data_IF_618948634069
#
_entry.id   IF_618948634069
#
_cell.length_a   1.000
_cell.length_b   1.000
_cell.length_c   1.000
_cell.angle_alpha   90.00
_cell.angle_beta   90.00
_cell.angle_gamma   90.00
#
_symmetry.space_group_name_H-M   'P 1'
#
loop_
_entity.id
_entity.type
_entity.pdbx_description
1 polymer ?
#
# COMPACT_ATOMS: atom_id res chain seq x y z
N UNK A 1 -12.67 -55.97 24.46
CA UNK A 1 -12.21 -54.50 24.00
C UNK A 1 -10.99 -54.91 22.97
N UNK A 2 -11.23 -54.16 21.41
CA UNK A 2 -10.12 -54.04 20.66
C UNK A 2 -9.37 -53.59 21.52
N UNK A 3 -8.12 -53.60 20.92
CA UNK A 3 -6.75 -52.39 21.37
C UNK A 3 -6.21 -52.20 20.62
N UNK A 4 -6.16 -50.69 20.07
CA UNK A 4 -5.18 -50.04 18.83
C UNK A 4 -3.72 -50.64 19.28
N UNK A 5 -3.11 -51.16 18.49
CA UNK A 5 -1.38 -50.58 18.78
C UNK A 5 -1.30 -49.81 17.42
N UNK A 6 -0.23 -48.85 17.62
CA UNK A 6 0.34 -47.74 17.11
C UNK A 6 1.67 -48.39 16.40
N UNK A 7 1.68 -49.31 15.54
CA UNK A 7 3.58 -48.96 15.28
C UNK A 7 3.97 -47.80 14.44
N UNK A 8 5.17 -46.99 15.28
CA UNK A 8 5.98 -46.27 14.78
C UNK A 8 6.51 -46.94 13.43
N UNK A 9 6.37 -45.41 12.58
CA UNK A 9 7.08 -45.83 11.04
C UNK A 9 6.38 -45.65 9.47
N UNK A 10 5.03 -45.59 9.38
CA UNK A 10 4.72 -46.16 8.45
C UNK A 10 3.24 -44.70 8.46
N UNK A 11 3.44 -43.59 8.13
CA UNK A 11 3.04 -42.39 8.02
C UNK A 11 3.95 -42.04 6.38
N UNK A 12 3.00 -43.09 5.35
CA UNK A 12 3.33 -42.41 3.88
C UNK A 12 2.41 -41.14 3.45
N UNK A 13 2.43 -39.90 3.97
CA UNK A 13 1.78 -39.09 3.06
C UNK A 13 1.67 -38.83 1.97
N UNK A 14 0.78 -39.47 0.92
CA UNK A 14 0.22 -39.24 -0.15
C UNK A 14 -0.76 -38.38 0.06
N UNK A 15 -1.15 -37.16 -0.80
CA UNK A 15 -2.18 -36.02 -0.56
C UNK A 15 -1.59 -35.40 0.15
N UNK A 16 -1.05 -34.26 -0.31
CA UNK A 16 -1.10 -33.09 0.85
C UNK A 16 -2.50 -32.27 0.43
N UNK A 17 -3.65 -32.78 0.66
CA UNK A 17 -4.74 -32.04 0.66
C UNK A 17 -4.98 -31.79 1.95
N UNK A 18 -4.38 -30.78 2.83
CA UNK A 18 -4.55 -31.07 4.03
C UNK A 18 -6.10 -29.50 4.20
N UNK A 19 -7.10 -30.54 4.53
CA UNK A 19 -8.48 -29.82 4.07
C UNK A 19 -9.02 -28.89 5.76
N UNK A 20 -8.94 -27.85 5.01
CA UNK A 20 -10.15 -26.39 5.47
C UNK A 20 -10.05 -26.21 6.81
N UNK A 21 -8.85 -24.92 6.84
CA UNK A 21 -9.79 -24.15 7.61
C UNK A 21 -10.51 -23.06 6.60
N UNK A 22 -11.60 -22.66 7.04
CA UNK A 22 -12.58 -21.80 6.18
C UNK A 22 -10.96 -20.15 6.10
N UNK A 23 -10.27 -20.70 5.12
CA UNK A 23 -10.07 -19.09 4.54
C UNK A 23 -10.92 -18.04 4.32
N UNK A 24 -10.45 -16.81 4.65
CA UNK A 24 -11.15 -16.07 4.54
C UNK A 24 -11.71 -15.43 2.94
N UNK A 25 -12.65 -15.15 2.64
CA UNK A 25 -12.65 -14.64 1.06
C UNK A 25 -11.88 -13.70 0.84
N UNK A 26 -10.73 -14.29 0.30
CA UNK A 26 -9.57 -13.42 -0.42
C UNK A 26 -9.97 -13.13 -1.51
N UNK A 27 -10.25 -12.26 -2.10
CA UNK A 27 -10.86 -11.61 -3.55
C UNK A 27 -9.20 -10.23 -3.44
N UNK A 28 -9.63 -9.74 -4.77
CA UNK A 28 -8.24 -8.84 -5.24
C UNK A 28 -7.24 -9.05 -5.80
N UNK A 29 -6.62 -8.91 -5.83
CA UNK A 29 -4.98 -8.80 -6.37
C UNK A 29 -3.69 -7.65 -5.55
N UNK A 30 -3.04 -8.24 -5.38
CA UNK A 30 -1.56 -8.03 -4.80
C UNK A 30 -0.63 -7.47 -5.78
N UNK A 31 -0.01 -6.02 -5.60
CA UNK A 31 1.43 -5.73 -5.82
C UNK A 31 2.18 -5.28 -5.20
N UNK A 32 3.67 -6.10 -5.48
CA UNK A 32 4.50 -6.05 -4.46
C UNK A 32 5.97 -6.21 -5.22
N UNK A 33 7.00 -5.05 -4.50
CA UNK A 33 7.86 -5.08 -4.94
C UNK A 33 9.51 -6.09 -4.39
N UNK A 34 9.90 -6.71 -5.44
CA UNK A 34 10.70 -8.02 -5.15
C UNK A 34 12.06 -7.81 -5.63
N UNK A 35 13.53 -8.15 -4.29
CA UNK A 35 14.42 -7.87 -5.05
C UNK A 35 14.79 -9.58 -4.76
N UNK A 36 14.64 -10.06 -6.27
CA UNK A 36 15.15 -11.74 -6.84
C UNK A 36 16.26 -11.91 -6.37
N UNK A 37 16.76 -12.95 -5.75
CA UNK A 37 17.95 -13.88 -5.57
C UNK A 37 18.81 -13.72 -6.53
N UNK A 38 20.03 -13.15 -6.82
CA UNK A 38 20.72 -12.79 -8.32
C UNK A 38 20.69 -11.54 -8.87
N UNK A 39 19.47 -10.53 -8.57
CA UNK A 39 19.40 -9.57 -9.24
C UNK A 39 19.85 -7.70 -8.01
N UNK A 40 20.32 -7.28 -8.56
CA UNK A 40 20.72 -5.91 -8.09
C UNK A 40 19.31 -4.66 -7.26
N UNK A 41 18.47 -5.03 -8.34
CA UNK A 41 17.46 -4.17 -8.10
C UNK A 41 16.11 -4.91 -8.02
N UNK A 42 14.92 -3.66 -7.33
CA UNK A 42 13.43 -4.12 -7.30
C UNK A 42 12.91 -4.41 -8.23
N UNK A 43 12.32 -5.29 -8.69
CA UNK A 43 11.02 -5.01 -10.00
C UNK A 43 9.73 -5.67 -8.92
N UNK A 44 8.41 -5.15 -9.87
CA UNK A 44 6.98 -5.08 -9.38
C UNK A 44 6.79 -6.52 -10.32
N UNK A 45 5.78 -7.37 -8.75
CA UNK A 45 5.15 -8.52 -9.57
C UNK A 45 3.90 -8.12 -8.92
N UNK A 46 3.11 -8.73 -9.43
CA UNK A 46 1.61 -9.23 -9.24
C UNK A 46 1.21 -10.25 -9.22
N UNK A 47 0.33 -11.08 -7.87
CA UNK A 47 -0.45 -11.64 -7.91
C UNK A 47 -2.32 -11.73 -7.31
N UNK A 48 -2.91 -12.54 -7.69
CA UNK A 48 -4.20 -12.88 -6.77
C UNK A 48 -3.93 -13.09 -5.30
N UNK A 49 -4.95 -12.48 -4.68
CA UNK A 49 -4.65 -12.56 -2.82
C UNK A 49 -5.04 -13.76 -2.49
N UNK A 50 -5.03 -15.28 -3.47
CA UNK A 50 -4.79 -16.37 -3.02
C UNK A 50 -3.52 -16.84 -3.42
N UNK A 51 -2.57 -15.90 -3.47
CA UNK A 51 -1.55 -16.41 -4.21
C UNK A 51 -1.31 -17.29 -5.47
N UNK A 52 -2.61 -17.40 -6.65
CA UNK A 52 -2.41 -17.38 -7.34
C UNK A 52 -1.80 -16.67 -8.88
N UNK A 53 -2.23 -17.00 -10.16
CA UNK A 53 -2.10 -15.77 -11.39
C UNK A 53 -0.46 -15.13 -11.01
N UNK A 54 0.42 -15.61 -10.40
CA UNK A 54 1.86 -14.72 -10.10
C UNK A 54 2.33 -14.39 -11.64
N UNK A 55 3.04 -13.27 -11.46
CA UNK A 55 3.76 -12.80 -12.90
C UNK A 55 4.47 -11.45 -12.36
N UNK A 56 5.58 -11.41 -13.07
CA UNK A 56 6.39 -10.14 -13.44
C UNK A 56 5.76 -8.74 -14.02
N UNK A 57 5.63 -7.57 -13.16
CA UNK A 57 5.25 -6.54 -13.65
C UNK A 57 6.11 -5.35 -15.02
N UNK A 58 7.05 -5.38 -13.83
CA UNK A 58 8.97 -5.18 -14.55
C UNK A 58 9.61 -5.70 -14.78
N UNK A 59 10.74 -5.72 -15.80
CA UNK A 59 11.90 -6.14 -15.65
C UNK A 59 13.14 -5.14 -16.33
N UNK A 60 12.97 -4.56 -15.60
CA UNK A 60 14.39 -3.21 -15.58
C UNK A 60 15.50 -3.23 -15.04
N UNK A 61 16.29 -2.20 -15.34
CA UNK A 61 17.58 -2.39 -14.59
C UNK A 61 17.55 -1.31 -13.41
N UNK A 62 16.24 -1.00 -13.21
CA UNK A 62 16.23 0.17 -12.56
C UNK A 62 15.94 -0.45 -10.93
N UNK A 63 15.12 0.24 -9.69
CA UNK A 63 14.40 0.12 -8.66
C UNK A 63 13.04 0.09 -8.88
N UNK A 64 12.11 -0.42 -8.80
CA UNK A 64 10.89 -0.30 -8.76
C UNK A 64 10.21 -0.39 -7.27
N UNK A 65 9.91 0.17 -6.49
CA UNK A 65 9.19 0.13 -5.34
C UNK A 65 7.76 0.73 -4.81
N UNK A 66 7.74 0.31 -3.65
CA UNK A 66 6.59 0.84 -2.87
C UNK A 66 5.34 1.59 -4.06
N UNK A 67 4.89 -0.05 -4.49
CA UNK A 67 3.74 0.12 -5.22
C UNK A 67 2.20 0.76 -4.71
N UNK A 68 1.25 1.12 -5.30
CA UNK A 68 -0.14 1.24 -4.71
C UNK A 68 -1.02 1.45 -6.30
N UNK A 69 -2.22 0.52 -5.67
CA UNK A 69 -2.95 0.13 -6.61
C UNK A 69 -4.59 1.25 -6.84
N UNK A 70 -4.41 1.71 -8.12
CA UNK A 70 -5.82 2.78 -7.98
C UNK A 70 -7.08 2.19 -7.55
N UNK A 71 -7.60 3.53 -7.02
CA UNK A 71 -9.14 2.49 -6.69
C UNK A 71 -10.18 1.70 -7.70
N UNK A 72 -10.22 2.08 -9.06
CA UNK A 72 -10.58 0.98 -9.85
C UNK A 72 -9.67 -0.45 -10.29
N UNK A 73 -8.79 -0.25 -9.33
CA UNK A 73 -7.78 -1.53 -9.50
C UNK A 73 -7.02 -1.66 -10.89
N UNK A 74 -7.11 -1.18 -11.91
CA UNK A 74 -6.58 -0.93 -13.21
C UNK A 74 -5.07 -0.83 -13.69
N UNK A 75 -4.78 0.47 -12.45
CA UNK A 75 -3.34 0.34 -12.91
C UNK A 75 -2.46 0.99 -11.20
N UNK A 76 -1.22 0.72 -11.44
CA UNK A 76 -0.29 1.14 -10.14
C UNK A 76 0.42 2.22 -10.19
N UNK A 77 0.41 3.02 -8.86
CA UNK A 77 1.95 3.83 -9.00
C UNK A 77 2.65 3.49 -8.27
N UNK A 78 3.68 3.72 -8.51
CA UNK A 78 5.29 3.28 -8.05
C UNK A 78 6.17 4.17 -7.62
N UNK A 79 7.14 3.85 -7.00
CA UNK A 79 8.19 4.69 -6.91
C UNK A 79 9.61 4.45 -7.51
N UNK A 80 10.50 4.90 -8.60
CA UNK A 80 11.14 4.60 -9.11
C UNK A 80 12.54 5.20 -9.36
N UNK A 81 13.65 4.99 -9.87
CA UNK A 81 14.95 5.22 -9.85
C UNK A 81 15.92 5.72 -11.08
N UNK A 82 14.87 5.59 -12.35
CA UNK A 82 15.66 5.49 -13.54
C UNK A 82 16.44 6.69 -14.04
N UNK A 83 16.09 7.75 -13.57
CA UNK A 83 16.73 9.13 -13.73
C UNK A 83 17.71 9.81 -12.77
N UNK A 84 18.37 8.71 -11.61
CA UNK A 84 18.91 9.03 -10.55
C UNK A 84 18.49 9.34 -9.43
N UNK A 85 17.58 10.14 -9.56
CA UNK A 85 16.74 10.46 -7.96
C UNK A 85 15.13 9.64 -8.09
N UNK A 86 14.60 9.17 -6.99
CA UNK A 86 13.69 8.58 -6.64
C UNK A 86 12.00 9.23 -7.63
N UNK A 87 11.30 8.65 -8.30
CA UNK A 87 10.39 9.18 -8.89
C UNK A 87 9.18 8.46 -8.88
N UNK A 88 7.83 8.83 -9.15
CA UNK A 88 6.58 8.12 -9.03
C UNK A 88 6.53 8.25 -10.70
N UNK A 89 5.98 7.10 -10.89
CA UNK A 89 5.15 6.87 -12.58
C UNK A 89 4.13 5.67 -12.25
N UNK A 90 2.96 5.88 -12.84
CA UNK A 90 2.05 5.10 -13.17
C UNK A 90 2.17 3.86 -14.17
N UNK A 91 1.42 2.75 -14.17
CA UNK A 91 1.36 1.78 -15.21
C UNK A 91 -0.34 1.09 -15.05
N UNK A 92 -0.13 0.03 -16.12
CA UNK A 92 -1.43 -0.95 -16.53
C UNK A 92 -0.87 -1.88 -15.95
N UNK A 93 -2.04 -2.21 -15.06
CA UNK A 93 -1.63 -3.81 -14.36
C UNK A 93 -1.85 -4.78 -15.07
N UNK A 94 -3.33 -5.08 -16.27
CA UNK A 94 -3.34 -6.12 -17.06
C UNK A 94 -2.44 -6.16 -18.40
N UNK A 95 -2.24 -4.76 -19.01
CA UNK A 95 -1.38 -5.08 -20.47
C UNK A 95 -0.17 -3.80 -19.33
N UNK A 96 0.59 -4.41 -19.01
CA UNK A 96 2.14 -3.61 -18.44
C UNK A 96 2.41 -3.14 -19.97
N UNK A 97 3.27 -1.88 -20.19
CA UNK A 97 4.00 -1.91 -20.58
C UNK A 97 5.68 -1.85 -19.86
N UNK A 98 6.45 -2.93 -19.73
CA UNK A 98 7.02 -3.08 -18.51
C UNK A 98 8.45 -2.39 -18.77
N UNK A 99 8.49 -1.33 -19.89
CA UNK A 99 10.24 -0.33 -19.95
C UNK A 99 9.74 0.73 -19.73
N UNK A 100 8.88 1.53 -19.75
CA UNK A 100 8.30 2.70 -18.98
C UNK A 100 7.24 2.98 -18.43
N UNK A 101 7.11 3.16 -17.85
CA UNK A 101 5.99 3.72 -16.73
C UNK A 101 5.51 5.27 -16.91
N UNK A 102 4.48 5.44 -17.08
CA UNK A 102 3.89 6.91 -17.26
C UNK A 102 4.33 7.56 -16.43
N UNK A 103 4.61 8.81 -16.19
CA UNK A 103 5.92 9.51 -15.19
C UNK A 103 4.57 10.73 -14.58
N UNK A 104 4.42 10.90 -13.12
CA UNK A 104 3.95 11.39 -12.49
C UNK A 104 4.39 12.25 -11.73
N UNK A 105 5.86 12.62 -11.50
CA UNK A 105 6.78 13.40 -10.74
C UNK A 105 8.09 13.33 -12.06
N UNK A 106 8.67 14.24 -11.63
CA UNK A 106 10.01 15.28 -12.90
C UNK A 106 10.92 15.51 -12.07
N UNK A 107 10.62 15.00 -10.80
CA UNK A 107 12.20 16.26 -10.06
C UNK A 107 12.24 15.85 -8.90
N UNK A 108 13.51 16.11 -8.14
CA UNK A 108 13.73 15.53 -6.61
C UNK A 108 12.90 14.26 -6.39
N UNK A 109 13.76 13.49 -4.62
CA UNK A 109 12.99 12.28 -4.74
C UNK A 109 11.55 12.58 -4.09
N UNK A 110 10.72 11.35 -4.67
CA UNK A 110 9.65 11.26 -4.49
C UNK A 110 9.10 9.85 -4.22
N UNK A 111 8.26 9.35 -3.29
CA UNK A 111 8.16 7.74 -2.22
C UNK A 111 7.30 7.62 -1.66
N UNK A 112 6.74 6.37 -1.40
CA UNK A 112 5.86 5.88 -0.71
C UNK A 112 4.66 6.44 -1.68
N UNK A 113 4.17 6.10 -2.47
CA UNK A 113 2.85 6.57 -2.98
C UNK A 113 2.20 5.80 -2.23
N UNK A 114 0.79 6.94 -2.16
CA UNK A 114 -0.63 6.44 -1.46
C UNK A 114 -1.89 6.43 -2.31
N UNK A 115 -2.65 5.52 -3.50
CA UNK A 115 -3.55 6.09 -4.05
C UNK A 115 -4.73 6.13 -3.07
N UNK A 116 -5.47 7.34 -3.06
CA UNK A 116 -6.77 7.56 -2.21
C UNK A 116 -8.28 7.40 -3.42
N UNK A 117 -9.42 6.89 -2.58
CA UNK A 117 -10.40 6.82 -3.64
C UNK A 117 -10.45 8.04 -3.85
N UNK A 118 -9.80 8.87 -3.59
CA UNK A 118 -10.75 10.41 -3.80
C UNK A 118 -9.92 10.94 -5.20
N UNK A 119 -9.47 9.65 -5.94
CA UNK A 119 -8.54 10.08 -6.98
C UNK A 119 -7.08 10.70 -7.12
N UNK A 120 -6.85 10.74 -5.79
CA UNK A 120 -5.13 11.86 -5.98
C UNK A 120 -4.56 10.33 -5.03
N UNK A 121 -3.06 10.84 -5.44
CA UNK A 121 -1.96 10.16 -4.66
C UNK A 121 -1.34 11.04 -3.87
N UNK A 122 -1.23 10.46 -2.75
CA UNK A 122 -0.43 11.32 -1.53
C UNK A 122 1.08 10.52 -1.80
N UNK A 123 2.00 11.35 -1.77
CA UNK A 123 3.32 11.12 -1.54
C UNK A 123 4.50 11.83 -0.79
N UNK A 124 5.85 11.30 -0.32
CA UNK A 124 6.48 11.52 0.41
C UNK A 124 7.31 12.55 -0.59
N UNK A 125 7.89 13.82 -0.44
CA UNK A 125 8.47 14.72 -1.57
C UNK A 125 9.40 15.59 -0.54
N UNK A 126 11.11 15.16 -1.11
CA UNK A 126 12.00 16.67 -0.69
C UNK A 126 11.95 17.98 -1.86
N UNK A 127 10.89 18.39 -2.53
CA UNK A 127 11.12 19.00 -3.91
C UNK A 127 11.08 20.60 -3.18
N UNK A 128 10.86 21.05 -1.53
CA UNK A 128 10.94 21.96 -1.52
C UNK A 128 12.30 22.20 -0.14
N UNK A 129 12.86 21.06 -0.17
CA UNK A 129 14.44 21.19 0.52
C UNK A 129 14.03 20.21 1.59
N UNK A 130 12.92 20.24 1.80
CA UNK A 130 12.37 19.51 3.58
C UNK A 130 11.19 18.07 3.18
N UNK A 131 12.07 17.29 3.53
CA UNK A 131 10.73 15.90 3.14
C UNK A 131 9.04 16.25 3.84
N UNK A 132 8.16 16.44 2.78
CA UNK A 132 6.60 16.51 3.38
C UNK A 132 5.84 15.99 2.50
N UNK A 133 4.75 15.39 2.81
CA UNK A 133 3.21 15.29 2.09
C UNK A 133 3.32 16.02 1.12
N UNK A 134 3.21 15.01 -0.02
CA UNK A 134 2.22 15.74 -1.34
C UNK A 134 0.99 15.28 -1.90
N UNK A 135 0.66 15.57 -2.64
CA UNK A 135 -0.90 15.35 -3.58
C UNK A 135 -1.09 15.53 -4.74
N UNK A 136 -1.18 14.81 -5.56
CA UNK A 136 -1.43 15.27 -6.86
C UNK A 136 -2.84 14.11 -7.58
N UNK A 137 -3.32 14.87 -8.71
CA UNK A 137 -3.91 14.33 -9.11
C UNK A 137 -3.45 13.60 -10.57
N UNK A 138 -2.90 12.13 -10.72
CA UNK A 138 -2.51 11.95 -11.60
C UNK A 138 -2.98 11.56 -13.14
N UNK A 139 -3.77 12.28 -13.49
CA UNK A 139 -4.95 12.57 -15.02
C UNK A 139 -5.10 13.81 -15.22
N UNK A 140 -4.94 14.49 -14.54
CA UNK A 140 -5.20 16.04 -15.10
C UNK A 140 -4.68 16.37 -15.96
N UNK A 141 -5.48 17.26 -17.61
CA UNK A 141 -4.87 18.15 -18.29
C UNK A 141 -4.89 18.93 -18.31
N UNK A 142 -3.01 19.86 -18.73
CA UNK A 142 -2.61 20.88 -18.29
C UNK A 142 -1.44 21.39 -17.50
N UNK A 143 -0.64 22.48 -18.50
CA UNK A 143 0.86 22.78 -18.39
C UNK A 143 1.77 21.42 -17.40
N UNK A 144 1.80 20.20 -18.05
CA UNK A 144 2.72 19.22 -17.95
C UNK A 144 1.76 18.23 -16.65
N UNK A 145 1.28 18.61 -15.51
CA UNK A 145 1.63 18.27 -14.35
C UNK A 145 0.75 18.42 -13.31
N UNK A 146 -0.58 19.03 -13.17
CA UNK A 146 -1.54 19.54 -12.00
C UNK A 146 -0.93 19.85 -11.16
N UNK A 147 -1.56 20.44 -10.09
CA UNK A 147 -0.94 21.36 -8.68
C UNK A 147 -0.58 20.36 -7.99
N UNK A 148 0.39 20.00 -7.60
CA UNK A 148 0.90 19.33 -6.25
C UNK A 148 0.34 20.34 -5.07
N UNK A 149 0.14 19.50 -4.31
CA UNK A 149 -1.00 19.88 -2.76
C UNK A 149 -0.25 19.68 -2.01
N UNK A 150 0.62 20.32 -1.07
CA UNK A 150 1.37 20.85 0.08
C UNK A 150 1.13 20.37 1.21
N UNK A 151 0.44 18.78 1.93
CA UNK A 151 0.20 18.20 3.17
C UNK A 151 0.79 18.94 3.63
N UNK A 152 0.58 20.20 5.00
CA UNK A 152 1.33 20.85 6.11
C UNK A 152 1.91 19.49 7.07
N UNK A 153 2.51 18.95 6.81
CA UNK A 153 2.71 17.73 7.24
C UNK A 153 4.31 17.37 7.96
N UNK A 154 4.99 18.95 7.98
CA UNK A 154 6.46 19.04 8.41
C UNK A 154 6.69 19.82 9.12
N UNK A 155 5.21 20.68 9.66
CA UNK A 155 6.04 21.90 10.74
C UNK A 155 5.42 21.48 12.20
N UNK A 156 6.99 21.66 12.78
CA UNK A 156 6.91 21.63 14.28
C UNK A 156 7.54 22.74 15.29
N UNK A 157 7.52 23.87 15.70
CA UNK A 157 7.81 24.49 16.51
C UNK A 157 8.16 23.89 17.85
N UNK A 158 10.03 24.06 18.24
CA UNK A 158 10.10 23.88 19.29
C UNK A 158 10.86 25.33 20.21
N UNK A 159 10.28 25.84 20.73
CA UNK A 159 10.00 27.12 21.30
C UNK A 159 10.31 27.58 19.94
N UNK A 160 11.08 28.75 19.74
CA UNK A 160 11.06 29.46 18.55
C UNK A 160 11.65 29.56 17.34
N UNK A 161 11.97 27.99 17.51
CA UNK A 161 12.89 27.68 16.42
C UNK A 161 11.98 26.16 15.62
N UNK A 162 11.94 26.36 14.25
CA UNK A 162 11.09 25.75 13.23
C UNK A 162 12.04 24.50 13.15
N UNK A 163 11.41 23.52 13.46
CA UNK A 163 12.71 22.09 13.08
C UNK A 163 12.16 21.09 11.39
N UNK A 164 13.33 20.93 11.39
CA UNK A 164 13.37 19.67 10.23
C UNK A 164 12.49 18.52 10.90
N UNK A 165 11.28 17.61 10.27
CA UNK A 165 11.20 16.34 10.87
C UNK A 165 11.18 15.45 9.59
N UNK A 166 11.32 14.13 10.18
CA UNK A 166 10.93 13.48 9.20
C UNK A 166 9.26 13.03 8.95
N UNK A 167 9.34 12.44 7.76
CA UNK A 167 7.50 12.66 7.39
C UNK A 167 7.56 11.65 6.34
N UNK A 168 6.77 10.25 6.73
CA UNK A 168 6.49 9.24 5.64
C UNK A 168 5.67 8.35 5.42
N UNK A 169 5.08 7.61 4.64
CA UNK A 169 4.15 6.47 4.61
C UNK A 169 2.85 7.58 4.49
N UNK A 170 2.49 8.11 3.60
CA UNK A 170 0.75 8.66 3.78
C UNK A 170 -0.03 7.65 3.95
N UNK A 171 -1.26 7.81 4.02
CA UNK A 171 -2.27 6.79 4.56
C UNK A 171 -4.02 7.86 3.97
N UNK A 172 -4.22 7.51 3.05
CA UNK A 172 -5.56 8.15 2.94
C UNK A 172 -6.68 7.14 3.45
N UNK A 173 -7.64 7.83 4.59
CA UNK A 173 -9.01 7.23 4.51
C UNK A 173 -9.73 7.21 3.32
N UNK A 174 -10.96 6.40 3.25
CA UNK A 174 -11.37 5.89 2.24
C UNK A 174 -12.20 7.25 1.49
N UNK A 175 -12.99 8.13 2.34
CA UNK A 175 -13.44 9.11 1.75
C UNK A 175 -12.37 10.57 1.68
N UNK A 176 -10.83 10.14 1.48
CA UNK A 176 -10.04 10.94 1.48
C UNK A 176 -10.16 12.18 2.21
N UNK A 177 -10.98 12.48 3.11
CA UNK A 177 -11.10 13.30 4.75
C UNK A 177 -9.64 13.30 4.91
N UNK A 178 -9.06 12.28 5.72
CA UNK A 178 -8.39 12.04 6.57
C UNK A 178 -7.19 11.62 5.93
N UNK A 179 -6.06 12.30 5.96
CA UNK A 179 -4.46 11.47 5.26
C UNK A 179 -3.24 11.63 6.89
N UNK A 180 -3.27 10.43 6.48
CA UNK A 180 -2.50 9.81 8.25
C UNK A 180 -0.91 9.56 7.73
N UNK A 181 0.48 9.63 8.39
CA UNK A 181 1.33 9.54 8.03
C UNK A 181 2.15 9.37 9.49
N UNK A 182 3.76 8.67 9.04
CA UNK A 182 4.26 8.51 10.39
C UNK A 182 5.40 9.70 10.58
N UNK A 183 5.88 10.91 11.68
CA UNK A 183 6.71 11.40 11.74
C UNK A 183 7.15 11.57 13.25
N UNK A 184 8.26 12.43 13.20
CA UNK A 184 8.73 12.58 14.57
C UNK A 184 8.70 14.03 14.97
N UNK A 185 7.65 14.62 14.55
CA UNK A 185 7.07 15.94 14.96
C UNK A 185 7.13 16.37 16.48
N UNK A 186 6.63 15.44 17.06
CA UNK A 186 6.40 15.29 18.65
C UNK A 186 7.31 14.97 19.67
N UNK A 187 8.50 14.88 18.76
CA UNK A 187 10.21 14.33 19.91
C UNK A 187 10.38 15.88 20.25
N UNK A 188 10.11 15.77 22.02
CA UNK A 188 10.72 16.40 23.13
C UNK A 188 11.90 17.89 22.51
N UNK A 189 12.90 16.82 21.90
CA UNK A 189 13.93 17.49 22.28
C UNK A 189 15.03 16.36 21.15
N UNK A 190 15.69 17.90 19.33
CA UNK A 190 16.43 16.52 18.74
C UNK A 190 16.74 15.35 18.75
N UNK A 191 16.98 15.24 20.07
CA UNK A 191 18.24 14.22 20.74
C UNK A 191 17.00 12.66 20.94
N UNK A 192 15.60 12.66 20.74
CA UNK A 192 14.54 11.88 21.20
C UNK A 192 13.46 12.11 20.14
N UNK A 193 14.13 11.80 19.16
CA UNK A 193 13.12 11.62 17.14
C UNK A 193 12.43 10.19 17.41
N UNK A 194 11.59 9.70 17.90
CA UNK A 194 10.67 8.53 17.72
C UNK A 194 9.73 9.03 16.15
N UNK A 195 9.41 8.37 15.39
CA UNK A 195 8.11 8.48 14.97
C UNK A 195 6.81 8.39 15.57
N UNK A 196 5.42 9.10 15.09
CA UNK A 196 4.33 8.68 15.62
C UNK A 196 3.31 9.16 14.35
N UNK A 197 2.29 8.35 14.42
CA UNK A 197 1.43 8.30 13.84
C UNK A 197 0.47 9.42 13.83
N UNK A 198 0.16 10.93 12.88
CA UNK A 198 -0.13 11.92 12.91
C UNK A 198 -1.09 11.67 11.69
N UNK A 199 -2.49 12.56 12.12
CA UNK A 199 -3.83 12.35 11.26
C UNK A 199 -4.24 14.18 10.81
N UNK A 200 -4.30 14.44 9.23
CA UNK A 200 -4.09 15.36 8.81
C UNK A 200 -5.75 15.43 8.76
N UNK A 201 -6.85 16.28 9.18
CA UNK A 201 -7.99 16.13 8.09
C UNK A 201 -7.78 17.33 7.15
N UNK A 202 -8.16 17.14 6.34
CA UNK A 202 -7.88 18.07 4.95
C UNK A 202 -9.03 19.19 4.95
N UNK A 203 -10.16 18.86 5.42
CA UNK A 203 -11.12 19.40 5.16
C UNK A 203 -10.86 20.62 6.16
N UNK A 204 -10.87 20.36 7.86
CA UNK A 204 -10.53 22.02 8.63
C UNK A 204 -8.77 22.25 8.32
N UNK A 205 -8.11 21.55 7.37
CA UNK A 205 -6.16 21.37 7.67
C UNK A 205 -5.85 21.56 9.08
N UNK A 206 -6.31 20.29 9.87
CA UNK A 206 -5.75 20.70 11.48
C UNK A 206 -5.60 18.89 11.24
N UNK A 207 -3.72 18.69 11.88
CA UNK A 207 -3.93 17.62 12.54
C UNK A 207 -3.15 17.10 13.75
N UNK A 208 -3.81 15.93 14.00
CA UNK A 208 -3.38 15.82 15.24
C UNK A 208 -2.28 13.96 15.59
N UNK A 209 -1.54 14.25 16.66
CA UNK A 209 -1.09 12.79 16.66
C UNK A 209 -2.31 11.42 17.08
N UNK A 210 -2.11 10.54 16.92
CA UNK A 210 -2.48 9.25 17.91
C UNK A 210 -2.17 9.37 19.48
N UNK A 211 -2.54 9.36 20.58
CA UNK A 211 -1.79 9.37 21.76
C UNK A 211 -1.30 8.49 22.03
N UNK A 212 -0.14 9.09 22.79
CA UNK A 212 1.10 8.52 23.31
C UNK A 212 0.78 6.99 23.43
N UNK A 213 -0.22 6.65 24.83
CA UNK A 213 -0.30 5.60 24.96
C UNK A 213 -0.86 4.17 24.27
N UNK A 214 -1.48 5.09 23.15
CA UNK A 214 -1.66 3.83 22.00
C UNK A 214 -0.55 3.77 21.27
N UNK A 215 0.21 4.68 20.80
CA UNK A 215 1.49 4.98 19.84
C UNK A 215 2.81 5.21 20.69
N UNK A 216 3.39 4.47 20.93
CA UNK A 216 4.60 5.21 21.52
C UNK A 216 6.08 5.10 20.53
N UNK A 217 5.72 4.41 19.48
CA UNK A 217 7.06 4.83 18.07
C UNK A 217 5.79 3.87 16.98
N UNK A 218 5.68 4.53 16.46
CA UNK A 218 4.73 4.04 14.84
C UNK A 218 5.03 4.41 13.82
N UNK A 219 5.04 3.75 12.80
CA UNK A 219 5.44 3.84 11.57
C UNK A 219 4.11 3.10 10.51
N UNK A 220 4.27 3.09 9.47
CA UNK A 220 3.41 2.27 7.99
C UNK A 220 2.18 2.64 8.56
N UNK A 221 1.16 3.70 9.11
CA UNK A 221 0.05 3.86 9.48
C UNK A 221 -0.98 3.35 7.46
N UNK A 222 -1.94 2.84 7.96
CA UNK A 222 -2.83 2.42 6.88
C UNK A 222 -4.62 2.44 7.50
N UNK A 223 -5.62 3.12 6.95
CA UNK A 223 -6.28 3.39 6.88
C UNK A 223 -7.34 2.12 6.92
N UNK A 224 -8.38 1.81 7.46
CA UNK A 224 -9.45 1.24 7.03
C UNK A 224 -10.50 1.36 6.29
N UNK A 225 -10.51 0.65 5.19
CA UNK A 225 -11.44 1.26 4.02
C UNK A 225 -12.90 -0.01 4.17
N UNK A 226 -12.95 -0.48 5.00
CA UNK A 226 -13.98 -1.84 4.98
C UNK A 226 -14.92 -0.69 5.58
N UNK A 227 -16.32 -1.17 6.10
CA UNK A 227 -17.66 -1.11 6.36
C UNK A 227 -17.59 -1.61 7.93
N UNK A 228 -17.59 -2.91 8.23
CA UNK A 228 -17.33 -3.80 9.63
C UNK A 228 -15.51 -3.97 10.18
N UNK A 229 -14.99 -3.31 10.35
CA UNK A 229 -14.06 -3.33 12.11
C UNK A 229 -15.20 -4.33 12.87
N UNK A 230 -14.38 -3.60 13.94
CA UNK A 230 -14.54 -3.78 15.41
C UNK A 230 -15.76 -2.85 15.61
N UNK A 231 -16.55 -3.77 16.76
CA UNK A 231 -17.56 -3.17 17.38
C UNK A 231 -17.22 -1.91 18.31
N UNK A 232 -16.60 -2.02 18.69
CA UNK A 232 -15.56 -1.24 19.62
C UNK A 232 -14.94 0.39 18.90
N UNK A 233 -15.13 0.14 17.62
CA UNK A 233 -14.64 0.98 17.04
C UNK A 233 -16.11 2.17 16.58
N UNK A 234 -16.66 1.87 17.05
CA UNK A 234 -18.10 2.98 17.64
C UNK A 234 -18.13 3.59 15.84
N UNK A 235 -17.76 3.32 14.64
CA UNK A 235 -18.01 3.51 13.41
C UNK A 235 -16.73 5.12 13.67
N UNK A 236 -15.96 4.80 14.05
CA UNK A 236 -14.54 6.09 13.86
C UNK A 236 -14.18 5.45 12.73
N UNK A 237 -13.16 6.72 12.27
CA UNK A 237 -12.22 6.07 11.04
C UNK A 237 -11.20 5.28 12.62
N UNK A 238 -10.79 3.65 11.51
CA UNK A 238 -9.93 3.25 12.44
C UNK A 238 -8.28 3.04 11.10
N UNK A 239 -7.08 3.13 12.40
CA UNK A 239 -5.71 2.81 11.12
C UNK A 239 -5.01 1.92 11.89
N UNK A 240 -4.52 0.78 10.95
CA UNK A 240 -3.63 0.19 11.56
C UNK A 240 -1.77 0.40 11.49
N UNK A 241 -1.29 0.59 11.97
CA UNK A 241 0.29 1.23 11.88
C UNK A 241 1.39 0.17 12.55
N UNK A 242 2.37 -0.02 12.45
CA UNK A 242 3.70 -0.67 12.63
C UNK A 242 3.79 -0.16 13.98
N UNK A 243 4.15 -0.37 15.19
CA UNK A 243 4.50 0.05 16.52
C UNK A 243 6.01 -1.09 16.45
N UNK A 244 7.20 -0.13 16.93
CA UNK A 244 8.15 -0.69 16.90
C UNK A 244 8.76 -0.87 18.50
N UNK A 245 8.85 -1.97 18.65
CA UNK A 245 9.56 -2.17 20.42
C UNK A 245 10.56 -3.14 20.47
N UNK A 246 11.85 -2.10 20.60
CA UNK A 246 12.86 -3.29 20.99
C UNK A 246 13.73 -3.29 20.14
N UNK A 247 13.22 -2.79 18.93
CA UNK A 247 13.98 -2.80 17.59
C UNK A 247 12.85 -4.11 16.52
N UNK A 248 11.92 -4.64 17.28
CA UNK A 248 10.83 -5.30 16.53
C UNK A 248 9.63 -4.71 16.04
N UNK A 249 9.72 -4.53 14.99
CA UNK A 249 8.20 -4.00 14.44
C UNK A 249 7.01 -5.49 14.52
N UNK A 250 5.73 -4.68 14.84
CA UNK A 250 4.51 -5.26 15.17
C UNK A 250 3.73 -4.36 14.46
N UNK A 251 2.42 -4.81 14.47
CA UNK A 251 1.37 -4.30 14.02
C UNK A 251 0.25 -4.14 14.80
N UNK A 252 -0.89 -2.97 15.39
CA UNK A 252 -1.50 -2.44 16.19
C UNK A 252 -2.80 -1.73 15.54
N UNK A 253 -3.38 -1.50 16.16
CA UNK A 253 -4.68 -0.61 15.50
C UNK A 253 -5.26 0.30 16.70
N UNK A 254 -5.31 1.50 16.09
CA UNK A 254 -6.48 2.51 16.83
C UNK A 254 -7.27 3.66 16.26
N UNK A 255 -8.76 3.44 16.81
CA UNK A 255 -9.51 5.13 15.99
C UNK A 255 -8.88 6.06 16.43
N UNK A 256 -8.99 7.00 14.97
CA UNK A 256 -7.81 8.37 14.72
C UNK A 256 -8.31 9.08 15.88
N UNK A 257 -9.52 8.98 17.29
CA UNK A 257 -9.31 9.77 18.15
C UNK A 257 -8.66 9.09 19.52
N UNK A 258 -8.12 7.69 19.34
CA UNK A 258 -7.57 6.96 20.47
C UNK A 258 -8.52 6.37 21.60
N UNK A 259 -9.64 6.78 21.06
CA UNK A 259 -10.97 6.33 21.82
C UNK A 259 -10.72 4.46 21.84
N UNK A 260 -10.33 3.91 21.11
CA UNK A 260 -10.00 2.61 21.08
C UNK A 260 -9.07 2.04 20.24
N UNK A 261 -8.36 1.10 20.50
CA UNK A 261 -7.21 0.53 19.93
C UNK A 261 -6.80 -0.76 20.71
N UNK A 262 -5.85 -1.75 19.82
CA UNK A 262 -5.36 -2.82 20.23
C UNK A 262 -4.70 -3.34 19.50
N UNK A 263 -3.86 -4.61 19.85
CA UNK A 263 -2.61 -5.31 19.53
C UNK A 263 -3.59 -6.48 17.86
N UNK A 264 -3.01 -6.56 17.04
CA UNK A 264 -2.61 -6.92 15.91
C UNK A 264 -1.82 -8.49 16.16
N UNK A 265 -0.64 -8.13 15.79
CA UNK A 265 0.63 -9.43 16.11
C UNK A 265 1.30 -9.42 16.78
N UNK A 266 1.32 -8.81 18.11
CA UNK A 266 2.03 -8.60 18.98
C UNK A 266 2.27 -9.94 19.96
N UNK A 267 1.27 -10.80 19.67
CA UNK A 267 1.48 -12.02 20.54
C UNK A 267 0.76 -13.23 19.24
N UNK A 268 1.08 -13.31 18.45
CA UNK A 268 1.09 -13.94 17.15
C UNK A 268 1.79 -15.16 17.82
N UNK A 269 1.44 -17.02 17.81
CA UNK A 269 2.72 -17.71 17.47
C UNK A 269 3.88 -17.47 16.62
N UNK A 270 4.86 -17.92 17.42
CA UNK A 270 6.30 -18.13 16.78
C UNK A 270 7.34 -16.54 17.14
N UNK A 271 6.27 -15.38 17.66
CA UNK A 271 6.71 -14.08 17.85
C UNK A 271 7.73 -13.36 16.83
N UNK A 272 6.38 -13.67 15.56
CA UNK A 272 6.63 -12.97 14.74
C UNK A 272 6.67 -11.63 14.12
N UNK A 273 8.17 -11.20 13.81
CA UNK A 273 8.23 -9.71 12.98
C UNK A 273 7.01 -9.31 11.90
N UNK A 274 6.33 -8.07 11.80
CA UNK A 274 5.28 -7.67 11.15
C UNK A 274 5.46 -5.79 10.61
N UNK A 275 5.11 -5.87 8.89
CA UNK A 275 5.10 -4.39 8.59
C UNK A 275 4.33 -4.38 7.44
N UNK A 276 4.17 -3.02 6.85
CA UNK A 276 3.12 -2.44 5.70
C UNK A 276 2.13 -3.22 5.84
N UNK A 277 1.21 -3.45 7.10
CA UNK A 277 -0.13 -3.40 7.07
C UNK A 277 -1.10 -2.95 5.81
N UNK A 278 -1.74 -4.07 5.35
CA UNK A 278 -2.58 -3.78 4.19
C UNK A 278 -4.23 -4.13 4.42
N UNK A 279 -5.37 -3.73 4.24
CA UNK A 279 -6.53 -4.42 3.98
C UNK A 279 -7.24 -4.64 2.96
N UNK A 280 -7.49 -5.88 2.80
CA UNK A 280 -8.08 -6.44 1.80
C UNK A 280 -9.62 -5.76 1.16
N UNK A 281 -9.26 -5.35 0.00
CA UNK A 281 -10.90 -4.82 -0.52
C UNK A 281 -11.82 -5.67 -0.79
N UNK A 282 -13.40 -5.04 -1.09
CA UNK A 282 -14.62 -5.71 -1.77
C UNK A 282 -14.91 -6.85 -0.26
N UNK A 283 -15.39 -8.02 -0.43
CA UNK A 283 -15.24 -9.00 0.41
C UNK A 283 -14.49 -10.00 1.04
N UNK A 284 -13.11 -9.26 0.74
CA UNK A 284 -11.78 -9.39 1.87
C UNK A 284 -11.45 -8.04 2.93
N UNK A 285 -12.45 -7.21 2.87
CA UNK A 285 -12.54 -6.18 4.31
C UNK A 285 -12.21 -6.65 5.34
N UNK A 286 -12.76 -8.13 5.85
CA UNK A 286 -12.60 -8.39 7.34
C UNK A 286 -10.53 -8.74 7.33
N UNK A 287 -9.83 -8.66 6.21
CA UNK A 287 -8.37 -9.26 6.05
C UNK A 287 -7.51 -8.55 6.04
N UNK A 288 -6.65 -8.62 7.13
CA UNK A 288 -4.94 -7.96 7.14
C UNK A 288 -3.75 -8.48 6.58
N UNK A 289 -3.93 -8.14 5.08
CA UNK A 289 -2.12 -9.04 4.75
C UNK A 289 -1.33 -8.12 5.58
N UNK A 290 -0.01 -8.42 5.61
CA UNK A 290 1.25 -7.44 5.76
C UNK A 290 2.49 -8.45 5.67
N UNK A 291 3.86 -7.78 5.73
CA UNK A 291 4.93 -8.43 6.04
C UNK A 291 5.22 -9.32 6.84
N UNK A 292 5.62 -10.57 6.96
CA UNK A 292 6.43 -11.60 7.71
C UNK A 292 7.49 -12.33 7.38
N UNK A 293 8.32 -12.64 8.47
CA UNK A 293 9.64 -13.19 8.37
C UNK A 293 9.36 -14.30 9.42
N UNK A 294 10.08 -15.33 8.82
CA UNK A 294 10.20 -17.05 9.88
C UNK A 294 11.40 -16.83 10.78
N UNK A 295 12.60 -15.96 10.43
CA UNK A 295 13.47 -15.66 11.48
C UNK A 295 14.23 -14.32 10.84
N UNK A 296 15.11 -13.58 11.54
CA UNK A 296 15.99 -12.81 11.44
C UNK A 296 16.64 -13.21 9.91
N UNK A 297 16.58 -12.27 8.49
CA UNK A 297 17.12 -12.55 7.44
C UNK A 297 16.14 -13.63 6.23
N UNK A 298 15.53 -13.86 7.05
CA UNK A 298 14.46 -15.37 5.91
C UNK A 298 14.38 -14.98 4.47
N UNK A 299 13.78 -13.25 4.80
CA UNK A 299 13.18 -12.25 3.76
C UNK A 299 11.75 -12.13 4.01
N UNK A 300 11.27 -11.64 3.62
CA UNK A 300 10.08 -10.78 3.95
C UNK A 300 9.09 -11.59 3.05
N UNK A 301 7.86 -11.79 3.23
CA UNK A 301 6.83 -12.88 2.38
C UNK A 301 5.27 -11.80 3.27
N UNK A 302 4.20 -12.14 2.22
CA UNK A 302 3.20 -11.84 2.19
C UNK A 302 2.61 -12.35 3.05
N UNK A 303 1.74 -12.53 4.47
CA UNK A 303 1.01 -13.21 5.02
C UNK A 303 -0.24 -12.43 5.34
N UNK A 304 -1.78 -12.96 5.28
CA UNK A 304 -3.10 -12.70 5.96
C UNK A 304 -3.65 -13.49 7.10
N UNK A 305 -4.29 -12.71 7.66
CA UNK A 305 -5.53 -12.85 8.81
C UNK A 305 -6.38 -12.15 8.70
N UNK A 306 -7.75 -13.06 9.60
CA UNK A 306 -9.04 -12.82 9.67
C UNK A 306 -8.71 -11.75 10.72
N UNK A 307 -8.52 -10.43 10.89
CA UNK A 307 -9.03 -9.44 11.66
C UNK A 307 -9.90 -9.75 13.03
N UNK A 308 -10.90 -10.37 13.03
CA UNK A 308 -11.89 -10.88 13.79
C UNK A 308 -11.77 -12.03 14.82
N UNK A 309 -10.85 -13.11 14.46
CA UNK A 309 -10.53 -14.07 14.96
C UNK A 309 -9.17 -13.95 15.56
N UNK A 310 -8.07 -13.36 15.09
CA UNK A 310 -7.04 -13.20 16.27
C UNK A 310 -6.10 -14.16 15.90
N UNK A 311 -5.70 -14.15 17.60
CA UNK A 311 -4.73 -15.19 17.84
C UNK A 311 -5.51 -16.43 17.51
N UNK A 312 -6.53 -17.08 17.28
CA UNK A 312 -6.89 -18.24 16.80
C UNK A 312 -6.73 -19.00 15.27
N UNK A 313 -6.57 -18.00 14.59
CA UNK A 313 -6.39 -18.27 13.45
C UNK A 313 -4.84 -17.63 13.17
N UNK A 314 -3.95 -18.56 12.75
CA UNK A 314 -2.39 -18.38 13.02
C UNK A 314 -2.65 -17.68 10.98
N UNK A 315 -1.15 -16.49 11.13
CA UNK A 315 -1.48 -15.96 9.63
C UNK A 315 -0.70 -17.20 8.66
N UNK A 316 -1.59 -16.83 7.60
CA UNK A 316 -1.37 -17.95 6.45
C UNK A 316 -0.14 -17.02 5.31
N UNK A 317 0.53 -17.51 4.93
CA UNK A 317 1.85 -17.07 3.86
C UNK A 317 1.03 -17.65 2.05
N UNK A 318 1.10 -16.34 1.38
CA UNK A 318 0.00 -16.45 0.22
C UNK A 318 1.42 -16.16 -0.44
N UNK A 319 2.47 -15.54 -0.45
CA UNK A 319 4.02 -15.62 -1.45
C UNK A 319 4.14 -17.17 -1.63
N UNK A 320 4.22 -17.40 -2.42
CA UNK A 320 4.47 -18.67 -3.33
C UNK A 320 6.17 -19.15 -2.65
N UNK A 321 6.24 -20.08 -1.90
CA UNK A 321 7.49 -20.16 -1.75
C UNK A 321 8.71 -20.48 -2.69
N UNK A 322 8.26 -20.63 -4.07
CA UNK A 322 9.51 -20.79 -4.88
C UNK A 322 9.80 -19.37 -5.25
N UNK A 323 9.49 -18.23 -5.40
CA UNK A 323 10.17 -16.56 -4.86
C UNK A 323 11.38 -16.94 -4.69
N UNK A 324 11.79 -17.01 -3.78
CA UNK A 324 13.13 -17.65 -3.06
C UNK A 324 13.37 -15.85 -2.55
N UNK A 325 12.84 -15.10 -3.16
CA UNK A 325 12.90 -13.22 -3.03
C UNK A 325 12.32 -12.59 -1.66
N UNK A 326 12.94 -11.69 -1.25
CA UNK A 326 12.31 -10.90 -0.29
C UNK A 326 11.47 -9.80 -0.86
N UNK A 327 10.46 -9.76 -0.17
CA UNK A 327 9.85 -8.52 -0.73
C UNK A 327 9.47 -7.21 0.35
N UNK A 328 9.98 -6.24 -0.49
CA UNK A 328 10.18 -4.99 0.01
C UNK A 328 8.83 -4.21 0.73
N UNK A 329 7.49 -4.24 -0.10
CA UNK A 329 6.76 -3.28 0.17
C UNK A 329 5.48 -4.30 -1.05
N UNK A 330 4.41 -3.78 -0.09
CA UNK A 330 3.14 -4.11 -1.24
C UNK A 330 2.04 -2.98 -1.05
N UNK A 331 1.06 -3.64 -1.80
CA UNK A 331 -0.27 -3.06 -1.76
C UNK A 331 -1.42 -4.37 -2.40
N UNK A 332 -2.63 -3.98 -1.61
CA UNK A 332 -3.51 -4.80 -2.10
C UNK A 332 -5.20 -4.24 -2.42
N UNK A 333 -5.78 -4.78 -3.88
CA UNK A 333 -6.89 -4.09 -4.67
C UNK A 333 -7.47 -4.56 -5.10
N UNK A 334 -8.39 -3.90 -5.46
CA UNK A 334 -9.80 -4.81 -6.40
C UNK A 334 -9.25 -5.22 -7.86
N UNK A 335 -9.51 -6.09 -7.78
CA UNK A 335 -9.53 -7.12 -9.04
C UNK A 335 -10.61 -6.40 -10.72
N UNK A 336 -10.10 -5.25 -11.50
CA UNK A 336 -11.40 -5.27 -12.42
C UNK A 336 -12.16 -6.73 -12.70
N UNK A 337 -13.42 -7.09 -12.53
CA UNK A 337 -14.45 -7.65 -12.52
C UNK A 337 -14.37 -8.69 -11.64
N UNK A 338 -13.66 -9.10 -10.53
CA UNK A 338 -13.78 -10.10 -9.29
C UNK A 338 -15.32 -9.85 -8.73
N UNK A 339 -16.20 -8.94 -9.04
CA UNK A 339 -17.64 -8.36 -8.75
C UNK A 339 -18.13 -8.91 -9.98
N UNK A 340 -19.40 -10.25 -9.29
CA UNK A 340 -20.59 -10.79 -10.00
C UNK A 340 -21.55 -9.28 -10.25
N UNK A 341 -20.85 -7.86 -9.80
CA UNK A 341 -21.84 -7.09 -9.44
C UNK A 341 -21.56 -6.11 -10.83
N UNK A 342 -21.15 -6.49 -12.27
CA UNK A 342 -21.64 -5.73 -13.37
C UNK A 342 -23.14 -5.96 -13.54
N UNK A 343 -23.63 -7.48 -12.96
CA UNK A 343 -25.15 -7.33 -13.32
C UNK A 343 -26.37 -6.94 -12.63
N UNK A 344 -25.77 -6.84 -11.28
CA UNK A 344 -26.67 -6.50 -10.31
C UNK A 344 -26.38 -4.68 -10.25
N UNK A 345 -25.25 -4.32 -10.92
CA UNK A 345 -25.36 -2.70 -11.19
C UNK A 345 -26.38 -2.35 -12.20
N UNK A 346 -26.05 -3.34 -13.37
CA UNK A 346 -27.64 -3.66 -15.01
C UNK A 346 -28.86 -3.72 -14.37
N UNK A 347 -28.87 -4.40 -13.36
CA UNK A 347 -29.97 -4.54 -13.13
C UNK A 347 -31.08 -3.89 -11.87
N UNK A 348 -30.39 -2.93 -11.44
CA UNK A 348 -30.60 -1.79 -10.71
C UNK A 348 -30.47 -0.37 -11.62
N UNK A 349 -30.33 -0.51 -13.16
CA UNK A 349 -30.26 0.70 -13.74
C UNK A 349 -30.92 0.66 -14.70
N UNK A 350 -32.00 -0.56 -15.29
CA UNK A 350 -33.42 -0.29 -16.28
C UNK A 350 -34.63 0.09 -15.69
N UNK A 351 -35.08 1.34 -16.13
CA UNK A 351 -35.96 0.74 -17.37
C UNK A 351 -35.72 1.81 -18.13
N UNK A 352 -35.90 1.02 -19.97
CA UNK A 352 -36.17 1.16 -21.12
C UNK A 352 -34.66 1.77 -21.60
N UNK A 353 -33.82 1.30 -22.72
CA UNK A 353 -33.54 1.71 -24.12
C UNK A 353 -32.34 1.61 -23.95
N UNK A 354 -32.33 1.03 -25.55
CA UNK A 354 -31.26 0.71 -26.27
C UNK A 354 -29.68 0.85 -26.53
N UNK A 355 -29.37 -0.35 -26.22
CA UNK A 355 -27.81 -0.73 -26.71
C UNK A 355 -26.96 0.00 -28.22
N UNK A 356 -26.19 0.98 -27.98
CA UNK A 356 -25.41 0.46 -29.49
C UNK A 356 -23.78 0.90 -28.31
N UNK A 357 -22.75 -0.16 -29.07
CA UNK A 357 -21.59 -0.19 -28.08
C UNK A 357 -20.45 0.91 -28.32
N UNK A 358 -19.38 0.94 -27.57
CA UNK A 358 -18.51 1.55 -27.78
C UNK A 358 -17.70 1.60 -26.69
N UNK A 359 -17.08 -0.22 -26.79
CA UNK A 359 -15.75 -0.37 -25.91
C UNK A 359 -14.49 0.18 -27.07
N UNK A 360 -13.52 0.37 -26.12
CA UNK A 360 -11.91 0.13 -26.84
C UNK A 360 -11.85 1.66 -27.65
N UNK A 361 -12.21 2.69 -28.12
CA UNK A 361 -11.80 4.37 -28.30
C UNK A 361 -11.01 4.63 -27.04
N UNK A 362 -11.06 4.55 -25.78
CA UNK A 362 -10.58 5.66 -25.32
C UNK A 362 -9.24 5.49 -24.95
N UNK A 363 -8.86 3.65 -24.20
CA UNK A 363 -7.10 3.17 -24.46
C UNK A 363 -6.42 3.72 -25.65
N UNK A 364 -6.88 3.55 -26.44
CA UNK A 364 -5.65 3.82 -27.97
C UNK A 364 -5.46 5.62 -27.81
N UNK A 365 -6.48 6.61 -27.52
CA UNK A 365 -6.28 7.78 -27.24
C UNK A 365 -5.24 8.13 -26.60
N UNK A 366 -5.37 7.37 -25.09
CA UNK A 366 -4.39 7.64 -23.94
C UNK A 366 -3.17 7.35 -24.40
N UNK A 367 -2.94 5.77 -24.78
CA UNK A 367 -1.73 6.21 -25.30
C UNK A 367 -1.07 6.78 -26.15
N UNK A 368 -1.49 6.99 -27.52
CA UNK A 368 -0.76 7.88 -28.90
C UNK A 368 -0.74 9.35 -28.24
N UNK A 369 -1.99 10.09 -27.13
CA UNK A 369 -1.33 11.47 -26.44
C UNK A 369 -0.35 11.45 -25.01
N UNK A 370 -0.18 9.26 -25.12
CA UNK A 370 0.74 9.59 -23.77
C UNK A 370 2.01 9.73 -25.10
N UNK A 371 2.65 8.92 -26.28
CA UNK A 371 3.70 9.19 -26.79
C UNK A 371 4.18 10.45 -27.38
N UNK A 372 2.82 11.17 -27.29
CA UNK A 372 3.39 12.60 -27.93
C UNK A 372 3.56 13.38 -26.59
N UNK A 373 3.15 12.99 -25.67
CA UNK A 373 3.40 13.82 -24.64
C UNK A 373 4.97 13.67 -23.75
N UNK A 374 5.63 12.15 -24.09
CA UNK A 374 6.87 11.43 -23.55
C UNK A 374 7.88 12.68 -24.75
N UNK A 375 7.26 13.05 -26.25
CA UNK A 375 8.19 13.87 -27.10
C UNK A 375 8.47 15.18 -26.31
N UNK A 376 7.71 15.54 -26.01
CA UNK A 376 7.74 17.17 -25.96
C UNK A 376 8.16 17.22 -24.33
N UNK A 377 8.23 16.60 -23.38
CA UNK A 377 8.68 15.97 -22.51
C UNK A 377 10.43 15.95 -22.77
N UNK A 378 11.13 15.20 -23.35
CA UNK A 378 12.10 14.39 -24.02
C UNK A 378 13.08 16.21 -24.26
N UNK A 379 12.30 17.56 -24.82
CA UNK A 379 12.81 18.54 -25.15
C UNK A 379 12.97 19.27 -24.47
N UNK A 380 11.52 19.58 -23.87
CA UNK A 380 11.29 20.35 -21.96
C UNK A 380 13.03 19.88 -21.21
N UNK A 381 12.70 18.66 -20.74
CA UNK A 381 14.58 18.54 -19.73
C UNK A 381 15.15 19.02 -20.83
N UNK A 382 15.76 18.89 -21.71
CA UNK A 382 16.94 19.09 -22.89
C UNK A 382 16.93 20.65 -22.89
N UNK A 383 16.16 21.36 -22.78
CA UNK A 383 15.83 23.10 -22.68
C UNK A 383 16.67 23.36 -21.22
N UNK A 384 15.99 22.62 -20.24
CA UNK A 384 15.75 23.16 -18.63
C UNK A 384 17.08 22.86 -18.05
N UNK A 385 18.25 21.53 -18.95
CA UNK A 385 19.45 21.83 -18.68
C UNK A 385 20.29 22.68 -19.63
N UNK A 386 20.12 22.61 -20.65
CA UNK A 386 20.68 23.76 -21.61
C UNK A 386 20.73 25.58 -20.80
N UNK A 387 19.78 25.60 -20.00
CA UNK A 387 19.66 27.09 -19.15
C UNK A 387 20.45 26.88 -17.58
N UNK A 388 20.94 25.76 -17.55
CA UNK A 388 22.12 25.38 -16.56
C UNK A 388 23.35 26.14 -16.60
#
# INVERSE_FOLDING_TARGET
>A
MPVIEIKANEIEIKDDQVHFFDLPTLEGRMVFSVKTEGQSNHDLWIMNADGSDIRSLTRTNYNEIEPTISPDGRQVAFAHDREGDWRIGIMDLDNPTPTDPWPITFYNDQRNPDWGDNGLIAFQSNQEGMWSIWSKDPFMKGDLYGRDLQEQSNISKWGDVEMQNDVKQPSYSKDGRYLAFATNRDGQNPDNRINRIWVLDRQTRTSKSIPRNMVKQGDDPEFYKGRNWYPDAFGLPVIAFVQIKDGKPTIRWSNIDGSGGGKLTDRMPGNIAAKNPKFGPERSQEVLAFLTEKSPNAGWKIAVMDIHRGQNMPPVIVTPPSMGASIDSFDWGIHPGSSGGMMDRMRNMMPGGNNRGGGNNMDNRMMDEGRKMMQEQEEMQRRMMEEQ
#
